data_IF_852017081471
#
_entry.id   IF_852017081471
#
_cell.length_a   1.000
_cell.length_b   1.000
_cell.length_c   1.000
_cell.angle_alpha   90.00
_cell.angle_beta   90.00
_cell.angle_gamma   90.00
#
_symmetry.space_group_name_H-M   'P 1'
#
loop_
_entity.id
_entity.type
_entity.pdbx_description
1 polymer ?
#
# COMPACT_ATOMS: atom_id res chain seq x y z
N UNK A 1 12.62 8.27 0.66
CA UNK A 1 11.64 8.36 2.26
C UNK A 1 12.26 7.00 2.54
N UNK A 2 12.75 6.97 3.41
CA UNK A 2 13.20 5.84 4.09
C UNK A 2 11.59 5.17 5.03
N UNK A 3 12.12 3.75 4.66
CA UNK A 3 10.99 3.06 5.38
C UNK A 3 10.95 3.12 6.93
N UNK A 4 10.06 3.32 7.61
CA UNK A 4 10.24 3.53 9.61
C UNK A 4 10.09 1.75 9.74
N UNK A 5 11.15 1.45 10.72
CA UNK A 5 11.46 0.47 11.42
C UNK A 5 9.74 -0.33 12.01
N UNK A 6 9.70 -1.30 11.67
CA UNK A 6 8.39 -2.04 12.48
C UNK A 6 8.94 -2.57 14.16
N UNK A 7 7.78 -1.55 14.91
CA UNK A 7 8.01 -1.87 15.98
C UNK A 7 7.55 -2.96 16.78
N UNK A 8 6.41 -3.88 16.00
CA UNK A 8 5.92 -5.33 16.00
C UNK A 8 7.06 -6.34 15.32
N UNK A 9 7.61 -5.90 14.55
CA UNK A 9 8.09 -7.53 13.72
C UNK A 9 9.94 -7.01 13.58
N UNK A 10 10.14 -6.00 13.95
CA UNK A 10 11.64 -5.63 14.02
C UNK A 10 12.09 -5.06 12.39
N UNK A 11 13.25 -5.21 11.95
CA UNK A 11 13.29 -4.93 10.58
C UNK A 11 12.67 -4.85 9.03
N UNK A 12 11.63 -5.70 9.35
CA UNK A 12 10.74 -6.16 8.61
C UNK A 12 8.78 -6.06 8.93
N UNK A 13 8.59 -5.09 7.57
CA UNK A 13 7.11 -5.24 8.04
C UNK A 13 6.26 -6.53 7.22
N UNK A 14 5.61 -6.93 8.08
CA UNK A 14 4.09 -8.09 7.79
C UNK A 14 2.76 -7.29 7.17
N UNK A 15 2.97 -7.38 5.85
CA UNK A 15 1.95 -6.70 4.85
C UNK A 15 0.88 -7.55 4.68
N UNK A 16 -0.68 -8.00 5.36
CA UNK A 16 -1.33 -8.86 5.04
C UNK A 16 -2.20 -7.75 4.18
N UNK A 17 -3.05 -8.72 2.95
CA UNK A 17 -3.82 -7.94 1.96
C UNK A 17 -5.06 -7.73 3.14
N UNK A 18 -5.80 -6.53 2.41
CA UNK A 18 -7.33 -6.02 3.62
C UNK A 18 -8.52 -5.81 1.94
N UNK A 19 -7.44 -6.37 0.66
CA UNK A 19 -8.81 -6.12 -0.06
C UNK A 19 -8.12 -4.96 -1.33
N UNK A 20 -9.89 -4.57 -1.78
CA UNK A 20 -9.24 -3.36 -2.42
C UNK A 20 -9.82 -1.97 -2.37
N UNK A 21 -8.99 -0.93 -2.41
CA UNK A 21 -9.26 0.21 -1.59
C UNK A 21 -9.63 1.49 -2.98
N UNK A 22 -9.76 2.28 -2.69
CA UNK A 22 -9.95 3.64 -3.87
C UNK A 22 -9.29 4.35 -3.50
N UNK A 23 -8.12 4.84 -4.02
CA UNK A 23 -7.06 5.59 -4.30
C UNK A 23 -7.67 6.87 -5.13
N UNK A 24 -7.21 7.97 -4.29
CA UNK A 24 -7.05 9.44 -5.26
C UNK A 24 -6.18 10.82 -4.65
N UNK A 25 -5.72 11.22 -5.39
CA UNK A 25 -4.91 11.72 -5.13
C UNK A 25 -5.11 13.43 -4.14
N UNK A 26 -4.49 13.42 -3.54
CA UNK A 26 -4.68 14.50 -1.81
C UNK A 26 -5.32 15.76 -2.26
N UNK A 27 -4.35 16.56 -3.64
CA UNK A 27 -4.29 17.90 -4.15
C UNK A 27 -6.04 17.95 -4.82
N UNK A 28 -5.84 17.01 -6.35
CA UNK A 28 -6.70 16.90 -7.31
C UNK A 28 -8.07 16.47 -7.26
N UNK A 29 -8.09 16.03 -5.73
CA UNK A 29 -9.32 14.24 -5.57
C UNK A 29 -9.42 13.70 -6.52
N UNK A 30 -8.74 13.95 -7.59
CA UNK A 30 -9.02 12.93 -9.31
C UNK A 30 -8.52 11.14 -8.97
N UNK A 31 -9.60 10.58 -9.23
CA UNK A 31 -9.83 9.11 -8.65
C UNK A 31 -7.86 8.56 -9.75
N UNK A 32 -7.45 7.64 -9.06
CA UNK A 32 -5.97 6.94 -9.48
C UNK A 32 -5.85 5.34 -9.59
N UNK A 33 -6.48 4.87 -10.93
CA UNK A 33 -7.41 4.01 -10.94
C UNK A 33 -6.76 2.78 -10.64
N UNK A 34 -5.07 2.88 -10.82
CA UNK A 34 -3.95 1.56 -11.12
C UNK A 34 -3.90 0.96 -9.90
N UNK A 35 -3.94 2.30 -8.45
CA UNK A 35 -3.54 1.64 -7.15
C UNK A 35 -4.72 1.14 -6.53
N UNK A 36 -5.03 -0.21 -6.29
CA UNK A 36 -5.95 -0.57 -5.86
C UNK A 36 -5.96 -1.67 -4.33
N UNK A 37 -5.00 -2.33 -4.80
CA UNK A 37 -4.53 -3.35 -3.39
C UNK A 37 -3.89 -2.48 -2.46
N UNK A 38 -4.97 -3.08 -1.60
CA UNK A 38 -4.20 -2.04 -0.11
C UNK A 38 -3.78 -3.59 1.23
N UNK A 39 -2.85 -3.07 1.53
CA UNK A 39 -1.87 -4.20 2.99
C UNK A 39 -2.01 -3.25 3.92
N UNK A 40 -1.55 -3.71 5.60
CA UNK A 40 -1.88 -3.32 6.05
C UNK A 40 -0.59 -4.50 7.38
N UNK A 41 0.44 -3.52 7.96
CA UNK A 41 1.09 -4.04 9.03
C UNK A 41 0.29 -4.16 10.26
N UNK A 42 0.75 -4.87 11.37
CA UNK A 42 0.14 -4.52 12.54
C UNK A 42 0.58 -3.97 13.25
N UNK A 43 1.77 -3.57 12.75
CA UNK A 43 2.44 -2.10 13.72
C UNK A 43 1.43 -0.68 12.90
N UNK A 44 0.57 -0.73 12.35
CA UNK A 44 0.16 0.23 11.51
C UNK A 44 0.32 0.95 10.41
N UNK A 45 1.49 0.42 9.69
CA UNK A 45 2.17 0.90 8.43
C UNK A 45 1.24 0.28 7.46
N UNK A 46 0.50 1.25 6.07
CA UNK A 46 -0.23 1.01 5.14
C UNK A 46 0.71 0.70 3.41
N UNK A 47 0.45 -0.09 3.00
CA UNK A 47 0.88 -0.41 1.74
C UNK A 47 -0.11 -0.19 0.40
N UNK A 48 0.18 0.83 -0.35
CA UNK A 48 -0.98 0.68 -1.84
C UNK A 48 -0.30 -0.07 -2.75
N UNK A 49 -0.85 -0.63 -3.97
CA UNK A 49 -0.06 -0.81 -4.88
C UNK A 49 -1.29 -1.53 -5.88
N UNK A 50 -0.64 -1.10 -7.33
CA UNK A 50 -1.38 -1.96 -8.37
C UNK A 50 -1.47 -3.59 -8.33
N UNK A 51 -0.37 -4.27 -8.55
CA UNK A 51 -0.44 -5.12 -8.28
C UNK A 51 -0.87 -5.86 -7.09
N UNK A 52 -0.30 -7.29 -7.16
CA UNK A 52 -0.87 -8.30 -5.81
C UNK A 52 -0.16 -9.37 -5.53
N UNK A 53 1.30 -8.33 -4.70
CA UNK A 53 2.39 -9.10 -4.28
C UNK A 53 2.20 -9.83 -3.46
N UNK A 54 1.15 -10.44 -2.62
CA UNK A 54 0.87 -11.63 -1.72
C UNK A 54 0.65 -12.79 -3.01
N UNK A 55 0.57 -12.86 -3.84
CA UNK A 55 0.46 -13.84 -4.74
C UNK A 55 1.94 -14.45 -4.92
N UNK A 56 2.52 -15.60 -4.92
CA UNK A 56 3.98 -16.21 -5.80
C UNK A 56 3.99 -15.83 -7.09
N UNK A 57 4.72 -14.79 -7.11
CA UNK A 57 5.00 -14.18 -8.68
C UNK A 57 4.73 -13.40 -9.24
N UNK A 58 3.54 -12.31 -8.04
CA UNK A 58 2.78 -11.56 -8.82
C UNK A 58 3.97 -9.99 -8.26
N UNK A 59 3.61 -9.02 -9.70
CA UNK A 59 4.60 -7.89 -9.22
C UNK A 59 3.70 -7.01 -8.57
N UNK A 60 4.63 -5.83 -7.87
CA UNK A 60 3.90 -4.64 -7.17
C UNK A 60 3.27 -3.57 -8.28
N UNK A 61 4.25 -3.33 -9.08
CA UNK A 61 4.10 -2.42 -10.06
C UNK A 61 3.85 -1.22 -9.51
N UNK A 62 3.30 -0.42 -9.55
CA UNK A 62 2.66 1.29 -8.82
C UNK A 62 2.26 0.95 -7.81
N UNK A 63 3.30 1.84 -6.36
CA UNK A 63 3.21 1.82 -5.11
C UNK A 63 3.53 2.76 -4.27
N UNK A 64 2.73 2.48 -3.28
CA UNK A 64 2.88 4.20 -2.26
C UNK A 64 3.09 3.84 -0.89
N UNK A 65 3.82 3.42 -0.08
CA UNK A 65 3.90 3.30 1.49
C UNK A 65 3.45 4.50 2.21
N UNK A 66 3.52 4.42 3.52
CA UNK A 66 2.50 5.18 4.18
C UNK A 66 2.79 6.58 4.55
N UNK A 67 4.32 7.04 4.43
CA UNK A 67 4.33 8.84 4.04
C UNK A 67 3.60 9.30 3.05
N UNK A 68 3.12 8.59 2.07
CA UNK A 68 2.49 9.50 1.08
C UNK A 68 0.96 9.60 1.16
N UNK A 69 0.81 8.61 2.14
CA UNK A 69 -1.25 8.80 2.49
C UNK A 69 -1.18 9.80 3.40
N UNK A 70 -1.75 10.76 2.69
CA UNK A 70 -2.27 11.93 3.79
C UNK A 70 -3.74 12.25 4.37
N UNK A 71 -4.38 11.09 3.69
CA UNK A 71 -5.90 10.93 4.94
C UNK A 71 -6.43 9.65 4.02
N UNK A 72 -7.23 9.05 5.56
CA UNK A 72 -7.87 7.45 5.08
C UNK A 72 -9.32 7.61 5.12
N UNK A 73 -10.05 7.30 4.57
CA UNK A 73 -11.91 7.53 4.89
C UNK A 73 -12.54 5.84 4.33
N UNK A 74 -13.50 5.87 5.21
CA UNK A 74 -14.10 4.79 4.46
C UNK A 74 -15.26 5.42 4.21
N UNK A 75 -15.53 4.87 3.00
CA UNK A 75 -17.09 5.31 2.19
C UNK A 75 -17.33 3.92 1.93
N UNK A 76 -18.79 4.09 1.90
CA UNK A 76 -20.10 3.36 1.72
C UNK A 76 -19.21 1.88 2.31
N UNK A 77 -18.46 0.87 3.07
CA UNK A 77 -18.00 0.37 3.98
C UNK A 77 -16.55 -0.03 3.09
N UNK A 78 -16.20 1.24 1.79
CA UNK A 78 -14.54 0.44 1.46
C UNK A 78 -13.45 1.80 1.80
N UNK A 79 -12.54 1.37 2.40
CA UNK A 79 -11.50 1.77 2.12
C UNK A 79 -11.09 2.88 1.27
N UNK A 80 -10.91 4.25 1.66
CA UNK A 80 -10.44 5.45 0.17
C UNK A 80 -9.17 5.56 0.85
N UNK A 81 -8.29 6.00 0.12
CA UNK A 81 -7.16 7.03 0.70
C UNK A 81 -6.75 8.11 -0.42
N UNK A 82 -6.52 8.61 0.15
CA UNK A 82 -5.98 10.01 -0.72
C UNK A 82 -4.51 9.94 -0.61
N UNK A 83 -3.65 10.18 -1.58
CA UNK A 83 -2.44 9.93 -1.37
C UNK A 83 -1.50 11.37 -2.40
N UNK A 84 -0.46 11.82 -1.98
CA UNK A 84 0.76 12.05 -3.20
C UNK A 84 1.28 11.85 -3.77
N UNK A 85 0.42 11.70 -5.40
CA UNK A 85 0.89 11.26 -6.28
C UNK A 85 2.68 11.35 -6.74
N UNK A 86 2.97 12.32 -5.96
CA UNK A 86 4.22 12.54 -6.69
C UNK A 86 5.42 11.69 -5.52
N UNK A 87 4.81 10.67 -4.87
CA UNK A 87 5.27 9.63 -4.13
C UNK A 87 5.29 8.28 -4.62
N UNK A 88 4.12 7.98 -5.46
CA UNK A 88 3.92 6.57 -6.32
C UNK A 88 5.57 6.62 -6.41
N UNK A 89 5.78 5.34 -6.56
CA UNK A 89 6.66 4.46 -7.17
C UNK A 89 6.61 3.56 -7.77
N UNK A 90 7.59 2.75 -8.60
CA UNK A 90 6.94 1.51 -10.04
C UNK A 90 8.40 0.76 -9.78
N UNK A 91 7.83 -0.78 -9.31
CA UNK A 91 8.58 -1.90 -9.25
C UNK A 91 8.30 -3.24 -9.90
N UNK A 92 8.96 -3.85 -10.79
CA UNK A 92 8.16 -5.30 -11.75
C UNK A 92 8.82 -6.09 -10.71
N UNK A 93 9.56 -6.07 -9.37
CA UNK A 93 9.53 -7.51 -8.74
C UNK A 93 8.03 -7.18 -7.77
N UNK A 94 7.96 -8.77 -7.33
CA UNK A 94 7.03 -9.18 -6.41
C UNK A 94 7.55 -8.55 -5.23
N UNK A 95 8.68 -8.63 -4.77
CA UNK A 95 9.22 -8.11 -3.50
C UNK A 95 9.68 -6.04 -3.13
N UNK A 96 9.51 -6.15 -2.17
CA UNK A 96 10.48 -4.51 -1.63
C UNK A 96 11.18 -4.93 -0.10
N UNK A 97 12.35 -4.25 -0.26
CA UNK A 97 13.03 -4.56 0.92
C UNK A 97 12.39 -3.64 2.16
N UNK A 98 12.45 -4.46 3.65
CA UNK A 98 11.74 -3.89 4.33
C UNK A 98 10.10 -4.35 4.69
N UNK A 99 9.74 -5.05 3.40
CA UNK A 99 8.47 -6.08 3.24
C UNK A 99 8.19 -7.18 3.24
N UNK A 100 7.23 -7.63 3.79
CA UNK A 100 6.82 -9.24 3.39
C UNK A 100 5.40 -9.20 2.98
N UNK A 101 4.72 -9.55 1.96
CA UNK A 101 3.17 -9.50 1.74
C UNK A 101 2.51 -11.05 1.87
N UNK A 102 1.55 -10.86 2.60
CA UNK A 102 0.77 -12.41 2.72
C UNK A 102 -0.52 -11.97 2.51
N UNK A 103 -1.10 -13.25 2.24
CA UNK A 103 -2.66 -13.12 2.04
C UNK A 103 -2.99 -13.35 3.06
N UNK A 104 -4.26 -12.57 3.21
CA UNK A 104 -5.37 -12.96 4.47
C UNK A 104 -6.41 -13.15 4.17
N UNK A 105 -6.92 -14.53 3.72
CA UNK A 105 -8.20 -15.35 3.86
C UNK A 105 -8.92 -15.62 5.04
#
# INVERSE_FOLDING_TARGET
>A
MAIKICEKYGSVHRMYSKGFAVTRDHKTQALIKKLGGWYKCACGERFICEGSPHWKGWSILDYVTEGAIKKVQVIKGQASYMIDRNLIRHTKNSTLSGYVFYYNG
#
